data_IF_759499639886
#
_entry.id   IF_759499639886
#
_cell.length_a   1.000
_cell.length_b   1.000
_cell.length_c   1.000
_cell.angle_alpha   90.00
_cell.angle_beta   90.00
_cell.angle_gamma   90.00
#
_symmetry.space_group_name_H-M   'P 1'
#
loop_
_entity.id
_entity.type
_entity.pdbx_description
1 polymer ?
#
# COMPACT_ATOMS: atom_id res chain seq x y z
N UNK A 1 -43.16 -25.90 43.68
CA UNK A 1 -43.61 -25.25 42.39
C UNK A 1 -43.19 -24.03 42.17
N UNK A 2 -41.86 -23.39 41.71
CA UNK A 2 -41.48 -22.62 40.89
C UNK A 2 -39.95 -23.15 40.28
N UNK A 3 -39.94 -24.03 39.28
CA UNK A 3 -38.98 -24.39 38.50
C UNK A 3 -38.61 -22.74 38.14
N UNK A 4 -37.63 -22.26 37.86
CA UNK A 4 -37.34 -21.43 36.92
C UNK A 4 -35.90 -21.38 35.72
N UNK A 5 -36.68 -21.94 34.90
CA UNK A 5 -35.73 -22.48 34.17
C UNK A 5 -34.61 -20.52 33.45
N UNK A 6 -33.86 -20.92 32.46
CA UNK A 6 -32.82 -19.71 32.07
C UNK A 6 -31.31 -19.35 32.32
N UNK A 7 -30.74 -20.36 32.41
CA UNK A 7 -29.30 -19.80 31.85
C UNK A 7 -29.32 -18.85 30.01
N UNK A 8 -29.20 -17.59 30.26
CA UNK A 8 -29.03 -17.26 29.07
C UNK A 8 -28.40 -15.73 28.99
N UNK A 9 -26.92 -15.69 29.64
CA UNK A 9 -26.27 -14.87 30.44
C UNK A 9 -24.40 -15.17 29.50
N UNK A 10 -24.42 -16.07 28.61
CA UNK A 10 -23.28 -16.87 28.38
C UNK A 10 -22.64 -16.80 27.27
N UNK A 11 -23.53 -15.78 25.78
CA UNK A 11 -22.72 -16.13 24.61
C UNK A 11 -22.74 -14.98 23.85
N UNK A 12 -22.90 -13.96 24.22
CA UNK A 12 -22.72 -12.37 22.82
C UNK A 12 -21.24 -12.09 23.36
N UNK A 13 -19.85 -12.39 23.91
CA UNK A 13 -18.72 -11.43 24.51
C UNK A 13 -17.91 -12.56 23.13
N UNK A 14 -18.35 -13.80 22.58
CA UNK A 14 -17.25 -14.23 21.73
C UNK A 14 -17.39 -14.41 20.22
N UNK A 15 -18.96 -14.37 19.44
CA UNK A 15 -18.92 -13.32 18.48
C UNK A 15 -18.43 -12.27 18.16
N UNK A 16 -18.20 -11.50 18.42
CA UNK A 16 -17.86 -10.07 17.96
C UNK A 16 -16.32 -10.22 17.98
N UNK A 17 -15.22 -11.20 18.70
CA UNK A 17 -14.10 -10.97 18.54
C UNK A 17 -13.53 -12.18 17.55
N UNK A 18 -14.06 -13.14 17.20
CA UNK A 18 -13.96 -13.92 16.27
C UNK A 18 -14.71 -13.47 14.45
N UNK A 19 -15.78 -12.67 14.56
CA UNK A 19 -15.91 -11.23 13.34
C UNK A 19 -14.36 -10.41 12.86
N UNK A 20 -13.93 -9.82 14.04
CA UNK A 20 -12.74 -8.97 13.82
C UNK A 20 -11.78 -9.91 13.84
N UNK A 21 -11.25 -10.89 14.16
CA UNK A 21 -10.24 -12.01 13.43
C UNK A 21 -9.88 -12.24 11.99
N UNK A 22 -11.14 -12.36 11.37
CA UNK A 22 -11.84 -12.61 10.37
C UNK A 22 -11.65 -11.57 9.20
N UNK A 23 -11.59 -10.52 9.73
CA UNK A 23 -11.66 -9.10 8.52
C UNK A 23 -10.45 -9.09 8.42
N UNK A 24 -10.47 -9.28 6.55
CA UNK A 24 -9.39 -9.28 5.99
C UNK A 24 -8.48 -8.30 6.00
N UNK A 25 -7.18 -8.67 6.91
CA UNK A 25 -6.16 -7.98 7.16
C UNK A 25 -5.59 -7.07 5.98
N UNK A 26 -5.62 -5.59 5.69
CA UNK A 26 -4.99 -4.95 4.35
C UNK A 26 -3.68 -5.85 4.50
N UNK A 27 -3.18 -6.29 2.91
CA UNK A 27 -2.04 -6.48 2.64
C UNK A 27 -1.21 -5.68 2.95
N UNK A 28 0.45 -5.68 3.12
CA UNK A 28 1.72 -4.60 3.45
C UNK A 28 1.90 -4.00 2.38
N UNK A 29 0.96 -4.41 0.89
CA UNK A 29 1.10 -4.19 -0.26
C UNK A 29 -0.36 -2.59 -0.28
N UNK A 30 -1.20 -2.65 0.22
CA UNK A 30 -2.44 -1.96 0.44
C UNK A 30 -2.19 -1.03 1.35
N UNK A 31 -1.86 -1.36 2.30
CA UNK A 31 -0.98 -0.34 3.10
C UNK A 31 0.08 0.97 2.90
N UNK A 32 0.77 -0.50 2.40
CA UNK A 32 2.11 0.84 1.45
C UNK A 32 1.54 1.98 0.40
N UNK A 33 0.35 1.21 -0.22
CA UNK A 33 -0.81 2.28 -1.39
C UNK A 33 -1.01 3.32 -0.49
N UNK A 34 -2.04 2.62 0.39
CA UNK A 34 -2.60 3.89 0.98
C UNK A 34 -1.70 4.79 1.39
N UNK A 35 -0.78 4.50 2.45
CA UNK A 35 0.24 5.23 3.10
C UNK A 35 0.84 6.76 1.87
N UNK A 36 1.33 5.72 0.69
CA UNK A 36 1.96 6.66 -0.35
C UNK A 36 0.39 7.77 -0.85
N UNK A 37 -0.65 7.22 -0.74
CA UNK A 37 -1.43 8.14 -1.52
C UNK A 37 -1.58 9.49 -0.47
N UNK A 38 -1.80 9.05 0.71
CA UNK A 38 -2.08 9.89 1.79
C UNK A 38 -1.18 11.01 2.06
N UNK A 39 0.33 10.68 1.36
CA UNK A 39 1.24 11.58 1.63
C UNK A 39 2.40 12.38 0.51
N UNK A 40 1.76 11.84 -0.68
CA UNK A 40 2.33 12.08 -1.90
C UNK A 40 2.33 12.26 -3.15
N UNK A 41 0.66 13.28 -3.27
CA UNK A 41 0.79 13.67 -4.85
C UNK A 41 2.21 15.30 -4.79
N UNK A 42 2.55 15.78 -3.08
CA UNK A 42 3.64 17.12 -3.90
C UNK A 42 4.64 16.27 -3.81
N UNK A 43 5.03 14.81 -2.91
CA UNK A 43 6.23 14.92 -3.11
C UNK A 43 6.40 13.45 -4.43
N UNK A 44 5.92 12.65 -4.71
CA UNK A 44 6.19 11.88 -5.78
C UNK A 44 6.44 12.58 -7.10
N UNK A 45 5.34 13.86 -6.87
CA UNK A 45 5.55 14.69 -8.73
C UNK A 45 6.89 15.17 -8.57
N UNK A 46 7.47 16.35 -8.15
CA UNK A 46 9.27 16.10 -8.65
C UNK A 46 9.62 14.52 -8.85
N UNK A 47 9.49 13.82 -8.47
CA UNK A 47 10.51 12.36 -8.90
C UNK A 47 10.01 12.21 -10.14
N UNK A 48 8.40 11.54 -10.50
CA UNK A 48 7.94 11.82 -11.52
C UNK A 48 8.45 12.99 -12.48
N UNK A 49 8.10 13.54 -12.08
CA UNK A 49 9.02 15.21 -13.30
C UNK A 49 9.96 15.00 -13.73
N UNK A 50 11.17 14.70 -12.59
CA UNK A 50 12.92 14.12 -13.25
C UNK A 50 12.43 13.22 -13.99
N UNK A 51 11.72 11.64 -13.69
CA UNK A 51 12.51 10.80 -14.57
C UNK A 51 11.59 11.04 -16.15
N UNK A 52 10.41 11.72 -16.00
CA UNK A 52 9.99 12.38 -17.81
C UNK A 52 10.62 13.16 -18.56
N UNK A 53 11.41 14.32 -17.50
CA UNK A 53 12.74 14.97 -18.14
C UNK A 53 13.78 14.18 -19.04
N UNK A 54 14.06 13.63 -18.29
CA UNK A 54 14.92 12.36 -18.27
C UNK A 54 14.66 11.44 -19.27
N UNK A 55 13.88 11.08 -19.35
CA UNK A 55 13.23 10.05 -20.66
C UNK A 55 12.91 10.96 -21.65
N UNK A 56 12.21 12.10 -21.66
CA UNK A 56 12.24 12.63 -22.81
C UNK A 56 13.50 13.45 -23.19
N UNK A 57 14.44 13.70 -22.52
CA UNK A 57 16.04 14.31 -22.82
C UNK A 57 16.47 12.82 -23.73
N UNK A 58 16.44 11.55 -22.43
CA UNK A 58 17.37 10.09 -23.51
C UNK A 58 16.20 9.94 -24.85
N UNK A 59 15.03 9.95 -25.00
CA UNK A 59 14.84 9.80 -26.75
C UNK A 59 14.85 11.32 -27.49
N UNK A 60 15.25 12.17 -26.70
CA UNK A 60 16.00 13.45 -28.19
C UNK A 60 17.59 12.91 -27.96
N UNK A 61 17.93 12.52 -26.97
CA UNK A 61 19.74 12.25 -27.12
C UNK A 61 20.03 11.18 -28.74
N UNK A 62 19.48 10.86 -29.30
CA UNK A 62 19.92 10.41 -30.34
C UNK A 62 20.96 9.25 -30.24
N UNK A 63 21.06 9.24 -28.95
CA UNK A 63 21.94 7.62 -28.75
C UNK A 63 21.55 7.30 -27.19
N UNK A 64 21.82 5.93 -27.21
CA UNK A 64 21.48 5.53 -26.20
C UNK A 64 22.64 4.91 -25.84
N UNK A 65 23.66 5.48 -26.50
CA UNK A 65 25.10 5.46 -25.87
C UNK A 65 25.46 6.09 -24.63
N UNK A 66 25.04 7.42 -24.10
CA UNK A 66 25.45 8.46 -22.89
C UNK A 66 25.67 7.17 -21.35
N UNK A 67 25.21 6.07 -20.92
CA UNK A 67 25.10 5.36 -20.28
C UNK A 67 26.89 4.51 -19.81
N UNK A 68 26.95 4.32 -20.99
CA UNK A 68 28.49 3.52 -21.68
C UNK A 68 29.41 4.23 -21.78
N UNK A 69 29.76 5.68 -21.33
CA UNK A 69 31.02 6.43 -22.13
C UNK A 69 31.84 6.14 -20.57
N UNK A 70 31.94 5.50 -19.73
CA UNK A 70 32.63 4.91 -19.00
C UNK A 70 32.72 3.16 -19.04
N UNK A 71 32.75 3.01 -19.79
CA UNK A 71 33.26 1.60 -19.89
C UNK A 71 34.41 1.70 -21.30
N UNK A 72 34.69 2.82 -21.41
CA UNK A 72 35.76 3.44 -22.28
C UNK A 72 37.52 3.65 -21.90
N UNK A 73 37.18 3.74 -20.20
CA UNK A 73 38.36 3.48 -19.35
C UNK A 73 38.37 2.75 -18.51
#
# INVERSE_FOLDING_TARGET
MADRPSQAAGNERGGDFEVEAEAARPGLLAELWEFMATNKKWWLTPIVLVLLLVGALILMSGSVAAPFVYTLF
#
